data_IF_715129771768
#
_entry.id   IF_715129771768
#
_cell.length_a   1.000
_cell.length_b   1.000
_cell.length_c   1.000
_cell.angle_alpha   90.00
_cell.angle_beta   90.00
_cell.angle_gamma   90.00
#
_symmetry.space_group_name_H-M   'P 1'
#
loop_
_entity.id
_entity.type
_entity.pdbx_description
1 polymer ?
#
# COMPACT_ATOMS: atom_id res chain seq x y z
N UNK A 1 -3.03 -31.63 -24.90
CA UNK A 1 -2.97 -29.97 -24.50
C UNK A 1 -2.26 -29.87 -23.29
N UNK A 2 -1.05 -28.78 -23.26
CA UNK A 2 -0.22 -28.26 -22.62
C UNK A 2 -1.20 -26.85 -21.61
N UNK A 3 -1.31 -27.36 -20.30
CA UNK A 3 -1.64 -26.25 -19.88
C UNK A 3 -0.20 -25.35 -19.23
N UNK A 4 -0.23 -24.02 -20.27
CA UNK A 4 0.95 -22.75 -19.10
C UNK A 4 0.65 -22.13 -18.06
N UNK A 5 0.41 -22.81 -17.11
CA UNK A 5 0.33 -21.30 -16.33
C UNK A 5 0.95 -20.11 -16.43
N UNK A 6 0.62 -19.61 -17.05
CA UNK A 6 0.59 -18.13 -16.95
C UNK A 6 0.71 -17.23 -15.42
N UNK A 7 1.18 -17.91 -14.33
CA UNK A 7 1.37 -17.16 -12.93
C UNK A 7 0.46 -16.13 -13.19
N UNK A 8 -0.53 -15.71 -12.95
CA UNK A 8 -0.85 -13.79 -13.01
C UNK A 8 0.05 -13.37 -11.13
N UNK A 9 0.69 -12.42 -11.77
CA UNK A 9 1.56 -12.06 -10.83
C UNK A 9 0.51 -11.22 -9.45
N UNK A 10 -0.57 -11.18 -9.36
CA UNK A 10 -1.06 -10.17 -8.68
C UNK A 10 -1.81 -11.05 -7.53
N UNK A 11 -1.35 -11.94 -7.50
CA UNK A 11 -2.19 -13.14 -5.68
C UNK A 11 -1.28 -12.29 -4.30
N UNK A 12 -0.04 -11.99 -4.75
CA UNK A 12 0.63 -11.62 -3.40
C UNK A 12 0.51 -10.13 -2.37
N UNK A 13 -0.30 -9.32 -3.23
CA UNK A 13 -0.48 -8.03 -2.75
C UNK A 13 -1.27 -8.32 -1.92
N UNK A 14 -1.26 -8.02 0.28
CA UNK A 14 -2.31 -8.20 0.62
C UNK A 14 -3.70 -7.16 0.54
N UNK A 15 -5.16 -7.54 0.40
CA UNK A 15 -6.10 -6.78 0.01
C UNK A 15 -6.18 -5.23 0.56
N UNK A 16 -6.27 -4.49 -0.01
CA UNK A 16 -6.80 -2.86 0.48
C UNK A 16 -7.56 -2.87 1.31
N UNK A 17 -7.27 -2.15 2.68
CA UNK A 17 -8.32 -1.64 3.70
C UNK A 17 -9.08 -0.30 3.85
N UNK A 18 -8.24 0.31 3.96
CA UNK A 18 -8.60 2.18 4.05
C UNK A 18 -7.05 2.85 3.98
N UNK A 19 -7.67 3.85 3.68
CA UNK A 19 -6.48 5.13 3.54
C UNK A 19 -6.80 5.89 5.44
N UNK A 20 -5.66 6.30 6.33
CA UNK A 20 -5.22 6.24 7.06
C UNK A 20 -4.15 7.66 7.27
N UNK A 21 -3.60 8.22 7.98
CA UNK A 21 -2.97 9.02 8.09
C UNK A 21 -2.01 8.42 8.79
N UNK A 22 -0.50 9.54 8.69
CA UNK A 22 1.02 9.05 9.77
C UNK A 22 1.49 10.14 9.97
N UNK A 23 1.42 10.88 10.99
CA UNK A 23 2.33 11.95 11.76
C UNK A 23 3.68 12.16 11.12
N UNK A 24 4.34 12.99 10.37
CA UNK A 24 5.48 12.76 10.10
C UNK A 24 6.55 14.10 10.70
N UNK A 25 7.18 14.47 10.74
CA UNK A 25 7.95 15.75 11.03
C UNK A 25 8.62 15.92 9.91
N UNK A 26 8.77 17.25 9.21
CA UNK A 26 9.41 17.31 7.81
C UNK A 26 9.40 18.96 8.52
N UNK A 27 11.37 19.11 8.59
CA UNK A 27 11.89 20.11 9.01
C UNK A 27 11.17 21.23 10.21
N UNK A 28 11.46 19.87 10.87
CA UNK A 28 10.44 20.62 12.46
C UNK A 28 9.05 20.75 12.01
N UNK A 29 8.52 20.67 11.33
CA UNK A 29 6.96 20.89 11.04
C UNK A 29 6.52 19.70 10.99
N UNK A 30 5.39 19.32 11.87
CA UNK A 30 4.18 18.09 12.09
C UNK A 30 3.53 17.80 10.88
N UNK A 31 3.55 17.33 10.15
CA UNK A 31 2.99 17.27 8.41
C UNK A 31 2.06 15.98 8.79
N UNK A 32 0.95 15.48 7.80
CA UNK A 32 -0.38 14.69 8.08
C UNK A 32 0.09 13.93 6.70
N UNK A 33 0.39 12.46 6.77
CA UNK A 33 0.50 11.93 5.10
C UNK A 33 -0.36 10.78 5.11
N UNK A 34 -1.00 10.71 3.64
CA UNK A 34 -1.85 10.15 3.55
C UNK A 34 -1.36 8.82 3.34
N UNK A 35 -1.91 7.34 3.74
CA UNK A 35 -1.00 6.04 3.76
C UNK A 35 -2.36 4.88 3.29
N UNK A 36 -1.67 4.13 2.87
CA UNK A 36 -3.04 2.88 2.28
C UNK A 36 -2.50 1.66 3.52
N UNK A 37 -3.26 1.47 4.55
CA UNK A 37 -3.32 0.10 5.15
C UNK A 37 -3.83 -0.82 4.08
N UNK A 38 -3.13 -2.26 4.22
CA UNK A 38 -3.62 -3.40 3.61
C UNK A 38 -4.00 -4.16 4.74
N UNK A 39 -4.56 -5.60 4.52
CA UNK A 39 -5.01 -6.33 5.48
C UNK A 39 -3.79 -7.32 6.11
N UNK A 40 -2.88 -7.45 5.68
CA UNK A 40 -1.40 -7.75 6.19
C UNK A 40 -0.81 -6.78 7.66
N UNK A 41 -1.66 -5.58 7.78
CA UNK A 41 -0.79 -4.67 8.38
C UNK A 41 0.04 -3.71 7.63
N UNK A 42 0.36 -3.93 6.67
CA UNK A 42 1.54 -3.09 5.50
C UNK A 42 0.72 -1.66 5.49
N UNK A 43 1.79 -0.79 5.76
CA UNK A 43 1.36 0.52 5.14
C UNK A 43 2.42 0.98 4.04
N UNK A 44 1.62 1.44 3.34
CA UNK A 44 1.82 2.52 2.05
C UNK A 44 1.49 3.91 1.30
N UNK A 45 2.90 4.61 1.33
CA UNK A 45 2.23 6.07 1.21
C UNK A 45 1.67 5.97 -0.39
N UNK A 46 0.53 6.87 -0.33
CA UNK A 46 -0.28 7.17 -1.39
C UNK A 46 0.52 7.72 -2.94
N UNK A 47 0.62 7.12 -3.49
CA UNK A 47 1.65 7.37 -5.17
C UNK A 47 1.06 8.97 -5.18
N UNK A 48 1.53 10.00 -5.51
CA UNK A 48 1.22 11.10 -6.30
C UNK A 48 0.49 11.32 -7.60
N UNK A 49 -0.94 11.38 -8.10
CA UNK A 49 -0.75 11.03 -9.37
C UNK A 49 -0.14 11.52 -10.25
#
# INVERSE_FOLDING_TARGET
MSYNPNYNHNQDQPPFVKVVYSTVKVNGKTELVPMELYADGTLKPCLPY
#
